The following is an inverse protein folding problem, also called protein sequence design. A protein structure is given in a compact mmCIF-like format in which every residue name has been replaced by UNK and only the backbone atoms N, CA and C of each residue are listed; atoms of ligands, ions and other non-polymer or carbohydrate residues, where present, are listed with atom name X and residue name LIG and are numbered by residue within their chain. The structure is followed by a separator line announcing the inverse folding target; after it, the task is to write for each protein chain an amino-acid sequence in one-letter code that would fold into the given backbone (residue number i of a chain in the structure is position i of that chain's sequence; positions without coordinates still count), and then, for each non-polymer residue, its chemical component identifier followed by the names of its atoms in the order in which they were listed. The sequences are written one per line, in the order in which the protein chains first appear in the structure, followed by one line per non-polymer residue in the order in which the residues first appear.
data_IF_584441944278
#
_entry.id   IF_584441944278
#
_cell.length_a   1.000
_cell.length_b   1.000
_cell.length_c   1.000
_cell.angle_alpha   90.00
_cell.angle_beta   90.00
_cell.angle_gamma   90.00
#
_symmetry.space_group_name_H-M   'P 1'
#
loop_
_entity.id
_entity.type
_entity.pdbx_description
1 polymer ?
#
# COMPACT_ATOMS: atom_id res chain seq x y z
N UNK A 1 -2.05 -12.73 -16.56
CA UNK A 1 -0.64 -13.10 -15.87
C UNK A 1 -0.30 -12.29 -14.55
N UNK A 2 0.11 -12.58 -13.28
CA UNK A 2 0.59 -12.02 -12.71
C UNK A 2 1.93 -11.89 -12.51
N UNK A 3 2.48 -10.36 -12.40
CA UNK A 3 4.05 -10.49 -13.22
C UNK A 3 4.72 -10.45 -11.77
N UNK A 4 5.15 -11.33 -12.15
CA UNK A 4 6.10 -11.81 -10.97
C UNK A 4 7.69 -11.05 -10.56
N UNK A 5 7.83 -10.35 -9.60
CA UNK A 5 8.98 -9.53 -9.35
C UNK A 5 9.88 -10.34 -8.76
N UNK A 6 11.32 -9.94 -9.04
CA UNK A 6 12.24 -10.21 -8.47
C UNK A 6 13.16 -9.03 -8.13
N UNK A 7 13.62 -9.37 -6.94
CA UNK A 7 14.52 -8.25 -6.12
C UNK A 7 16.34 -8.49 -6.62
N UNK A 8 16.30 -6.60 -7.11
CA UNK A 8 17.15 -6.26 -7.93
C UNK A 8 16.96 -6.21 -9.60
N UNK A 9 15.65 -6.76 -9.95
CA UNK A 9 15.16 -6.59 -11.83
C UNK A 9 14.54 -5.34 -11.43
N UNK A 10 14.79 -4.64 -12.63
CA UNK A 10 14.12 -3.33 -13.16
C UNK A 10 12.94 -3.40 -14.28
N UNK A 11 11.27 -2.71 -13.52
CA UNK A 11 10.36 -3.05 -14.16
C UNK A 11 9.77 -1.28 -14.41
N UNK A 12 9.19 -1.73 -15.46
CA UNK A 12 8.44 -0.28 -16.37
C UNK A 12 7.11 -0.41 -15.03
N UNK A 13 7.10 0.99 -14.26
CA UNK A 13 6.13 0.87 -13.34
C UNK A 13 5.51 2.39 -13.49
N UNK A 14 3.77 2.26 -13.24
CA UNK A 14 3.64 3.72 -13.00
C UNK A 14 3.97 4.67 -11.74
N UNK A 15 4.84 5.63 -11.70
CA UNK A 15 4.97 6.21 -10.87
C UNK A 15 4.32 7.60 -10.71
N UNK A 16 3.83 8.56 -9.60
CA UNK A 16 3.67 9.84 -9.58
C UNK A 16 4.98 10.55 -9.65
N UNK A 17 4.83 11.58 -10.97
CA UNK A 17 5.94 12.02 -11.00
C UNK A 17 5.64 13.72 -9.94
N UNK A 18 6.49 13.98 -8.99
CA UNK A 18 6.68 15.06 -8.42
C UNK A 18 7.39 16.11 -8.31
N UNK A 19 7.08 17.20 -7.61
CA UNK A 19 8.10 18.22 -7.64
C UNK A 19 8.30 19.03 -6.26
N UNK A 20 8.77 18.47 -5.37
CA UNK A 20 8.58 19.33 -4.09
C UNK A 20 9.50 20.39 -4.33
N UNK A 21 8.35 21.69 -2.51
CA UNK A 21 8.49 22.54 -3.31
C UNK A 21 9.14 23.30 -2.87
N UNK A 22 10.43 23.19 -1.38
CA UNK A 22 11.22 24.02 -1.28
C UNK A 22 12.58 24.42 -2.56
N UNK A 23 12.23 23.35 -3.27
CA UNK A 23 13.99 22.97 -4.25
C UNK A 23 13.59 22.59 -5.74
N UNK A 24 12.53 22.51 -5.77
CA UNK A 24 11.99 22.01 -6.92
C UNK A 24 12.11 20.99 -7.56
N UNK A 25 13.07 20.00 -7.11
CA UNK A 25 13.47 18.84 -7.46
C UNK A 25 12.61 17.74 -8.03
N UNK A 26 12.24 16.98 -8.91
CA UNK A 26 11.41 16.02 -9.35
C UNK A 26 12.16 14.39 -9.03
N UNK A 27 10.86 14.12 -8.55
CA UNK A 27 11.19 12.94 -8.65
C UNK A 27 9.95 11.77 -9.39
N UNK A 28 10.35 10.53 -9.14
CA UNK A 28 9.57 9.76 -9.94
C UNK A 28 8.87 8.36 -8.19
N UNK A 29 7.43 8.84 -7.65
CA UNK A 29 7.55 7.54 -6.74
C UNK A 29 6.58 6.62 -7.39
N UNK A 30 6.81 5.36 -6.69
CA UNK A 30 6.15 4.26 -7.74
C UNK A 30 4.64 4.04 -6.95
N UNK A 31 3.76 4.08 -7.48
CA UNK A 31 2.34 3.67 -6.77
C UNK A 31 1.75 2.66 -7.43
N UNK A 32 0.46 2.18 -7.26
CA UNK A 32 -0.43 1.45 -7.48
C UNK A 32 -1.45 2.83 -8.47
N UNK A 33 -1.47 2.32 -9.56
CA UNK A 33 -2.30 3.58 -10.90
C UNK A 33 -3.68 3.31 -10.53
N UNK A 34 -4.66 3.60 -9.29
CA UNK A 34 -5.85 3.26 -8.80
C UNK A 34 -6.38 4.65 -8.17
N UNK A 35 -6.79 6.06 -8.55
CA UNK A 35 -6.61 7.13 -8.05
C UNK A 35 -8.92 6.65 -7.63
N UNK A 36 -8.26 6.79 -5.89
CA UNK A 36 -9.71 7.03 -4.99
C UNK A 36 -9.44 7.62 -3.70
N UNK A 37 -10.47 8.26 -3.10
CA UNK A 37 -10.85 8.71 -1.56
C UNK A 37 -11.15 7.54 -0.65
N UNK A 38 -10.57 8.05 0.44
CA UNK A 38 -11.00 6.60 1.59
C UNK A 38 -11.62 6.91 2.40
N UNK A 39 -13.26 7.30 2.12
CA UNK A 39 -13.77 7.81 2.86
C UNK A 39 -14.50 7.33 4.17
N UNK A 40 -14.35 6.07 4.58
CA UNK A 40 -14.72 4.98 5.30
C UNK A 40 -13.23 5.61 6.60
N UNK A 41 -12.47 6.12 5.99
CA UNK A 41 -10.76 5.94 7.09
C UNK A 41 -10.60 7.61 7.62
N UNK A 42 -11.88 8.56 7.04
CA UNK A 42 -12.24 10.07 7.43
C UNK A 42 -10.81 10.69 6.57
N UNK A 43 -10.56 10.20 5.12
CA UNK A 43 -9.53 10.43 4.57
C UNK A 43 -10.52 10.99 3.38
N UNK A 44 -11.20 11.90 2.58
CA UNK A 44 -12.03 12.07 1.76
C UNK A 44 -10.93 12.79 0.31
N UNK A 45 -9.57 12.82 0.78
CA UNK A 45 -8.94 13.38 -0.77
C UNK A 45 -8.66 12.09 -1.22
N UNK A 46 -8.37 12.35 -2.92
CA UNK A 46 -8.07 11.76 -3.90
C UNK A 46 -6.79 11.47 -3.82
N UNK A 47 -6.33 9.93 -3.72
CA UNK A 47 -5.03 9.79 -3.55
C UNK A 47 -4.81 8.74 -4.62
N UNK A 48 -3.44 7.98 -4.90
CA UNK A 48 -2.77 6.76 -4.71
C UNK A 48 -1.89 6.60 -3.73
N UNK A 49 -1.89 5.14 -3.77
CA UNK A 49 -1.50 4.31 -2.87
C UNK A 49 0.46 4.15 -3.62
N UNK A 50 1.50 4.09 -2.38
CA UNK A 50 2.63 3.89 -3.13
C UNK A 50 2.91 2.43 -2.97
N UNK A 51 3.40 2.14 -3.98
CA UNK A 51 3.92 0.71 -4.01
C UNK A 51 5.62 0.45 -4.03
N UNK A 52 5.50 0.37 -2.46
CA UNK A 52 7.00 0.08 -1.51
C UNK A 52 8.03 -0.48 -1.96
N UNK A 53 7.42 -1.90 -3.02
CA UNK A 53 8.38 -2.70 -3.34
C UNK A 53 9.67 -2.00 -4.14
N UNK A 54 9.61 -0.90 -5.11
CA UNK A 54 10.05 -0.52 -5.76
C UNK A 54 11.73 0.93 -5.48
N UNK A 55 12.49 0.90 -5.56
CA UNK A 55 13.30 1.43 -5.30
C UNK A 55 12.61 3.31 -5.30
N UNK A 56 12.69 3.77 -4.52
CA UNK A 56 12.72 5.43 -3.90
C UNK A 56 13.82 6.38 -3.52
N UNK A 57 13.80 7.43 -3.82
CA UNK A 57 15.20 7.98 -3.17
C UNK A 57 15.22 8.34 -2.09
N UNK A 58 16.19 7.85 -1.34
CA UNK A 58 16.18 8.21 0.21
C UNK A 58 15.25 9.23 0.94
N UNK A 59 15.18 10.51 0.80
CA UNK A 59 14.66 11.79 1.12
C UNK A 59 13.32 11.22 0.72
N UNK A 60 13.19 11.14 0.18
CA UNK A 60 11.24 10.39 -0.16
C UNK A 60 10.75 9.30 0.49
N UNK A 61 11.76 8.14 0.98
CA UNK A 61 10.98 7.03 1.84
C UNK A 61 11.10 7.75 2.85
N UNK A 62 12.12 8.53 3.40
CA UNK A 62 11.77 9.30 4.82
C UNK A 62 10.33 9.97 4.75
N UNK A 63 10.08 10.99 3.78
CA UNK A 63 9.32 12.07 3.62
C UNK A 63 7.88 11.12 3.44
N UNK A 64 7.67 10.08 2.93
CA UNK A 64 6.61 9.11 3.51
C UNK A 64 6.52 7.95 3.88
N UNK A 65 7.21 8.03 5.13
CA UNK A 65 7.79 7.00 6.06
C UNK A 65 7.59 5.83 5.14
N UNK A 66 8.88 5.16 4.51
CA UNK A 66 8.28 4.11 3.73
C UNK A 66 9.20 3.24 4.25
N UNK A 67 8.92 2.46 5.08
CA UNK A 67 9.83 1.45 5.65
C UNK A 67 9.50 -0.17 5.77
N UNK A 68 10.49 -0.75 4.83
CA UNK A 68 10.07 -2.48 4.42
C UNK A 68 9.32 -2.52 3.36
N UNK A 69 8.90 -1.34 2.24
CA UNK A 69 7.73 -1.34 1.76
C UNK A 69 7.01 -0.83 2.20
N UNK A 70 6.27 -0.80 3.53
CA UNK A 70 4.99 -0.69 4.29
C UNK A 70 4.90 1.01 4.57
N UNK A 71 3.88 1.96 3.68
CA UNK A 71 3.38 3.66 4.26
C UNK A 71 2.25 3.64 4.78
N UNK A 72 2.15 4.13 5.40
CA UNK A 72 0.70 5.41 5.63
C UNK A 72 0.46 6.15 4.58
N UNK A 73 1.86 6.49 4.11
CA UNK A 73 1.42 7.69 3.13
C UNK A 73 1.23 7.38 2.06
N UNK A 74 0.57 8.25 1.21
CA UNK A 74 -0.25 8.36 0.10
C UNK A 74 0.19 9.70 -0.94
N UNK A 75 0.30 9.91 -2.23
CA UNK A 75 -0.26 10.60 -3.02
C UNK A 75 -1.65 11.13 -3.72
N UNK A 76 -1.11 12.68 -2.50
CA UNK A 76 -2.88 13.59 -2.80
C UNK A 76 -2.40 14.24 -4.32
N UNK A 77 -2.82 14.48 -5.13
CA UNK A 77 -2.61 15.30 -6.58
C UNK A 77 -2.92 16.63 -6.39
N UNK A 78 -3.96 16.83 -5.19
CA UNK A 78 -4.88 18.20 -5.67
C UNK A 78 -4.73 18.97 -3.90
N UNK A 79 -4.06 18.32 -2.81
CA UNK A 79 -4.28 18.77 -1.58
C UNK A 79 -2.72 18.89 -0.78
N UNK A 80 -1.29 18.65 -1.66
CA UNK A 80 -0.35 18.91 -0.99
C UNK A 80 0.31 19.57 -1.01
N UNK A 81 0.67 20.08 0.51
CA UNK A 81 1.73 21.56 0.76
C UNK A 81 3.25 21.09 0.71
N UNK A 82 3.57 20.25 0.41
CA UNK A 82 5.41 19.42 0.45
C UNK A 82 6.06 19.42 -1.46
N UNK A 83 4.91 18.97 -1.89
CA UNK A 83 4.94 18.76 -3.30
C UNK A 83 3.80 19.13 -3.70
N UNK A 84 4.26 19.45 -5.90
CA UNK A 84 3.24 19.76 -6.34
C UNK A 84 3.11 18.36 -7.28
N UNK A 85 1.73 17.72 -7.39
CA UNK A 85 1.59 16.47 -8.78
C UNK A 85 1.69 16.84 -10.14
N UNK A 86 2.88 16.64 -10.53
CA UNK A 86 2.65 16.82 -12.02
C UNK A 86 2.00 15.56 -13.12
N UNK A 87 2.14 14.68 -12.72
CA UNK A 87 1.86 13.45 -13.66
C UNK A 87 2.03 12.41 -13.30
N UNK A 88 1.19 10.97 -14.13
CA UNK A 88 1.59 9.70 -13.98
C UNK A 88 2.79 9.24 -14.87
N UNK A 89 3.35 8.77 -14.72
CA UNK A 89 4.81 8.60 -15.45
C UNK A 89 5.07 7.18 -15.63
N UNK A 90 5.00 6.23 -16.64
CA UNK A 90 5.92 5.06 -17.20
C UNK A 90 6.85 5.14 -16.68
N UNK A 91 7.98 4.96 -15.74
CA UNK A 91 9.15 4.37 -15.34
C UNK A 91 10.16 3.44 -15.25
N UNK A 92 11.18 3.13 -15.34
CA UNK A 92 12.16 1.98 -15.28
C UNK A 92 12.53 2.25 -13.92
N UNK A 93 11.93 1.07 -12.51
CA UNK A 93 12.42 1.44 -11.63
C UNK A 93 12.97 0.18 -10.99
N UNK A 94 13.72 -0.06 -10.10
CA UNK A 94 14.70 -1.46 -9.74
C UNK A 94 13.51 -2.38 -8.64
N UNK A 95 13.07 -3.04 -8.62
CA UNK A 95 12.21 -4.06 -7.33
C UNK A 95 13.17 -3.96 -6.09
N UNK A 96 13.40 -3.46 -5.05
CA UNK A 96 14.04 -3.62 -3.65
C UNK A 96 13.71 -4.76 -2.91
N UNK A 97 12.34 -5.22 -2.77
CA UNK A 97 12.16 -5.73 -1.86
C UNK A 97 10.36 -6.49 -2.41
N UNK A 98 9.69 -7.62 -2.14
CA UNK A 98 8.75 -8.01 -2.29
C UNK A 98 7.58 -7.58 -1.41
N UNK A 99 7.92 -7.12 -0.44
CA UNK A 99 7.29 -6.39 0.57
C UNK A 99 6.10 -5.17 0.18
N UNK A 100 5.05 -5.03 0.37
CA UNK A 100 4.13 -3.64 -0.03
C UNK A 100 3.11 -3.24 1.27
N UNK A 101 2.60 -2.27 1.25
CA UNK A 101 0.94 -1.89 1.58
C UNK A 101 0.83 -1.37 2.79
N UNK A 102 -0.37 -0.75 3.53
CA UNK A 102 -0.70 -0.33 4.68
C UNK A 102 0.26 -0.66 5.77
N UNK A 103 1.23 0.35 6.33
CA UNK A 103 1.65 -0.28 7.78
C UNK A 103 0.69 0.15 8.73
N UNK A 104 0.88 -0.48 9.49
CA UNK A 104 -0.52 -0.82 10.64
C UNK A 104 0.25 -1.17 12.10
N UNK A 105 0.21 -0.10 13.04
CA UNK A 105 1.32 -0.08 14.16
C UNK A 105 0.37 -1.78 14.98
N UNK A 106 1.29 -2.32 15.36
CA UNK A 106 0.99 -3.65 16.58
C UNK A 106 0.31 -3.20 18.28
N UNK A 107 1.04 -2.16 18.14
CA UNK A 107 1.26 -1.17 19.65
C UNK A 107 1.11 0.32 19.40
N UNK A 108 -0.66 0.17 18.95
CA UNK A 108 -0.91 1.84 18.41
C UNK A 108 -0.70 2.63 20.06
N UNK A 109 -0.23 3.75 19.90
CA UNK A 109 -0.29 5.05 20.90
C UNK A 109 -1.43 5.58 21.16
N UNK A 110 -1.56 6.46 21.92
CA UNK A 110 -3.27 6.53 22.21
C UNK A 110 -4.13 7.18 21.10
N UNK A 111 -3.25 8.20 20.90
CA UNK A 111 -3.56 9.31 19.49
C UNK A 111 -4.05 7.93 18.40
N UNK A 112 -3.51 6.85 17.81
CA UNK A 112 -3.65 5.96 17.06
C UNK A 112 -4.46 5.21 17.05
N UNK A 113 -5.08 4.22 18.29
CA UNK A 113 -6.07 3.65 18.81
C UNK A 113 -7.11 3.69 17.90
N UNK A 114 -8.03 5.14 18.10
CA UNK A 114 -9.05 5.20 17.27
C UNK A 114 -8.99 4.98 15.72
N UNK A 115 -7.79 4.93 15.26
CA UNK A 115 -7.81 5.12 13.90
C UNK A 115 -7.58 3.30 13.74
N UNK A 116 -6.95 2.47 13.92
CA UNK A 116 -6.51 1.50 14.21
C UNK A 116 -7.77 0.47 14.51
N UNK A 117 -8.90 1.03 15.52
CA UNK A 117 -10.32 0.78 15.81
C UNK A 117 -11.11 1.44 14.72
N UNK A 118 -11.25 1.79 13.70
CA UNK A 118 -12.19 2.26 12.42
C UNK A 118 -11.73 1.32 11.33
N UNK A 119 -10.17 0.44 11.07
CA UNK A 119 -9.61 0.06 10.38
C UNK A 119 -9.84 -1.75 10.34
N UNK A 120 -10.16 -1.78 11.86
CA UNK A 120 -10.32 -3.12 12.02
C UNK A 120 -11.93 -3.28 11.98
N UNK A 121 -12.83 -1.90 12.15
CA UNK A 121 -14.14 -2.34 11.91
C UNK A 121 -14.28 -2.48 10.50
N UNK A 122 -13.89 -1.11 9.71
CA UNK A 122 -13.79 -1.53 7.89
C UNK A 122 -13.77 -3.03 7.36
N UNK A 123 -12.59 -3.49 7.94
CA UNK A 123 -11.14 -4.77 8.24
C UNK A 123 -12.66 -5.85 8.27
N UNK A 124 -13.65 -5.93 9.00
CA UNK A 124 -14.08 -7.58 9.59
C UNK A 124 -15.46 -7.04 8.85
N UNK A 125 -16.10 -6.02 8.09
CA UNK A 125 -17.14 -5.71 7.22
C UNK A 125 -16.95 -6.46 5.98
N UNK A 126 -15.64 -6.95 5.61
CA UNK A 126 -15.15 -7.51 4.32
C UNK A 126 -14.82 -8.94 4.77
N UNK A 127 -14.77 -9.14 5.92
CA UNK A 127 -14.49 -10.44 6.17
C UNK A 127 -15.81 -11.74 5.18
N UNK A 128 -15.76 -12.58 4.78
CA UNK A 128 -16.90 -13.06 4.27
C UNK A 128 -16.77 -13.06 2.65
N UNK A 129 -16.02 -11.53 2.08
CA UNK A 129 -16.58 -11.25 0.98
C UNK A 129 -15.25 -12.19 -0.10
N UNK A 130 -16.16 -11.65 -1.31
CA UNK A 130 -15.50 -12.97 -2.46
C UNK A 130 -14.23 -11.82 -3.19
N UNK A 131 -13.28 -12.57 -3.00
CA UNK A 131 -12.17 -11.96 -4.18
C UNK A 131 -11.93 -12.62 -5.98
N UNK A 132 -12.92 -12.86 -6.40
CA UNK A 132 -13.18 -13.36 -7.66
C UNK A 132 -12.36 -13.01 -8.39
N UNK A 133 -10.74 -14.11 -9.13
CA UNK A 133 -9.79 -13.35 -10.17
C UNK A 133 -8.82 -13.03 -9.04
N UNK A 134 -8.66 -13.21 -7.91
CA UNK A 134 -7.86 -12.75 -6.86
C UNK A 134 -7.95 -11.31 -6.81
N UNK A 135 -9.39 -10.65 -6.89
CA UNK A 135 -9.28 -8.98 -6.93
C UNK A 135 -9.54 -9.06 -5.40
N UNK A 136 -9.00 -7.81 -4.81
CA UNK A 136 -9.40 -7.18 -3.90
C UNK A 136 -11.29 -6.55 -4.07
N UNK A 137 -12.28 -6.90 -2.70
CA UNK A 137 -13.67 -6.52 -2.97
C UNK A 137 -13.84 -5.49 -2.70
N UNK A 138 -12.43 -4.71 -2.32
CA UNK A 138 -12.67 -2.87 -2.17
C UNK A 138 -12.95 -2.17 -2.90
N UNK A 139 -11.54 -3.02 -4.19
CA UNK A 139 -11.79 -1.51 -5.01
C UNK A 139 -10.99 -2.45 -6.69
N UNK A 140 -11.58 -3.62 -6.32
CA UNK A 140 -10.92 -4.67 -7.80
C UNK A 140 -9.13 -4.31 -7.84
N UNK A 141 -8.54 -4.33 -6.90
CA UNK A 141 -7.11 -4.39 -6.75
C UNK A 141 -6.55 -5.52 -6.69
N UNK A 142 -5.66 -6.11 -7.96
CA UNK A 142 -5.24 -7.42 -7.32
C UNK A 142 -4.61 -7.90 -6.34
N UNK A 143 -4.73 -9.10 -6.05
CA UNK A 143 -4.06 -9.32 -4.57
C UNK A 143 -2.86 -10.34 -4.56
N UNK A 144 -1.76 -9.68 -3.84
CA UNK A 144 -0.39 -10.66 -3.85
C UNK A 144 -0.42 -11.61 -3.09
N UNK A 145 0.09 -12.75 -3.39
CA UNK A 145 0.50 -13.71 -2.68
C UNK A 145 1.81 -13.64 -1.57
N UNK A 146 1.17 -13.67 -0.46
CA UNK A 146 2.82 -13.52 0.85
C UNK A 146 1.75 -14.65 2.09
N UNK A 147 2.91 -15.54 2.28
CA UNK A 147 2.89 -16.42 3.12
C UNK A 147 1.65 -17.16 2.86
N UNK A 148 1.20 -17.72 2.07
CA UNK A 148 0.35 -18.64 1.57
C UNK A 148 -1.18 -17.80 1.72
N UNK A 149 -1.29 -16.56 1.71
CA UNK A 149 -2.34 -15.77 1.75
C UNK A 149 -2.21 -14.69 0.41
N UNK A 150 -3.97 -14.62 0.06
CA UNK A 150 -3.60 -13.06 -0.86
C UNK A 150 -3.88 -12.19 0.18
N UNK A 151 -3.25 -11.12 -0.28
CA UNK A 151 -3.18 -9.58 0.64
C UNK A 151 -3.02 -8.69 -0.37
N UNK A 152 -4.30 -7.45 -0.18
CA UNK A 152 -4.58 -6.57 -0.78
C UNK A 152 -3.42 -5.74 -0.58
N UNK A 153 -2.57 -5.36 -1.76
CA UNK A 153 -1.47 -4.22 -1.45
C UNK A 153 -1.42 -3.06 -1.00
N UNK A 154 -2.60 -2.20 -1.48
CA UNK A 154 -3.01 -0.81 -1.00
C UNK A 154 -3.57 -1.21 1.02
N UNK A 155 -4.79 -1.80 0.88
CA UNK A 155 -5.45 -1.51 2.36
C UNK A 155 -5.17 -2.94 3.46
N UNK A 156 -4.11 -4.23 3.06
CA UNK A 156 -3.94 -5.02 3.97
C UNK A 156 -5.34 -6.28 3.88
N UNK A 157 -6.16 -6.03 3.00
CA UNK A 157 -7.29 -6.93 3.07
C UNK A 157 -6.60 -8.34 3.15
N UNK A 158 -6.76 -9.12 4.04
CA UNK A 158 -6.22 -10.93 3.66
C UNK A 158 -7.39 -11.87 3.06
N UNK A 159 -7.37 -12.62 2.72
CA UNK A 159 -7.97 -13.43 1.78
C UNK A 159 -7.68 -15.19 1.40
N UNK A 160 -8.16 -16.03 1.44
CA UNK A 160 -7.79 -17.35 1.61
C UNK A 160 -7.23 -17.90 -0.31
N UNK A 161 -6.30 -18.31 -0.45
CA UNK A 161 -6.37 -18.37 -1.78
C UNK A 161 -6.79 -19.42 -2.60
N UNK A 162 -7.75 -20.25 -1.86
CA UNK A 162 -8.06 -21.28 -2.52
C UNK A 162 -9.80 -21.03 -2.21
N UNK A 163 -10.44 -20.49 -1.45
CA UNK A 163 -11.43 -20.16 -1.28
C UNK A 163 -12.37 -18.35 -1.95
N UNK A 164 -10.63 -17.76 -2.03
CA UNK A 164 -10.75 -16.30 -2.97
C UNK A 164 -11.82 -15.90 -1.67
N UNK A 165 -11.74 -15.81 -0.20
CA UNK A 165 -12.97 -14.82 0.67
C UNK A 165 -11.82 -14.27 1.43
N UNK A 166 -12.30 -13.09 2.05
CA UNK A 166 -11.66 -12.77 3.20
C UNK A 166 -11.54 -13.27 4.60
N UNK A 167 -10.57 -13.38 4.81
CA UNK A 167 -10.80 -13.89 6.49
C UNK A 167 -10.13 -13.10 7.41
N UNK A 168 -10.66 -13.21 8.51
CA UNK A 168 -9.98 -12.10 9.92
C UNK A 168 -8.60 -12.66 9.73
N UNK A 169 -8.09 -11.37 10.30
CA UNK A 169 -6.49 -10.93 10.39
C UNK A 169 -5.86 -11.40 11.82
N UNK A 170 -6.94 -12.10 12.72
CA UNK A 170 -6.47 -12.68 13.73
C UNK A 170 -6.10 -14.15 13.75
N UNK A 171 -6.74 -14.46 13.03
CA UNK A 171 -6.51 -16.27 12.76
C UNK A 171 -4.90 -17.04 12.41
N UNK A 172 -4.22 -15.79 12.05
CA UNK A 172 -2.93 -15.95 11.57
C UNK A 172 -1.65 -15.16 12.32
N UNK A 173 -1.97 -15.14 13.39
CA UNK A 173 -1.02 -14.03 14.44
C UNK A 173 -0.53 -14.81 15.28
N UNK A 174 -0.20 -16.10 15.44
CA UNK A 174 0.13 -17.04 16.12
C UNK A 174 1.52 -17.83 15.89
N UNK A 175 2.74 -17.21 15.91
CA UNK A 175 4.34 -17.58 16.40
C UNK A 175 4.92 -18.06 14.39
N UNK A 176 5.48 -16.21 14.21
CA UNK A 176 6.78 -16.21 13.54
C UNK A 176 7.15 -14.82 13.50
N UNK A 177 7.38 -14.40 14.40
CA UNK A 177 8.31 -13.41 14.27
C UNK A 177 8.98 -13.45 15.66
N UNK A 178 10.28 -14.24 16.01
CA UNK A 178 11.46 -14.38 17.04
C UNK A 178 12.11 -12.93 16.77
N UNK A 179 12.48 -12.62 17.83
CA UNK A 179 13.27 -11.26 18.14
C UNK A 179 14.30 -11.69 17.69
N UNK A 180 14.97 -11.00 16.92
CA UNK A 180 16.46 -10.74 16.58
C UNK A 180 16.56 -9.12 16.66
#
# INVERSE_FOLDING_TARGET
MQEVFQIGEEYWRPCAEIMTIPDGRIYYIPIFEHLHADKQFDFPDEHYHIDGRFEMEPRMKQQFNCWDGYTAAVIVPNSSVSYSFLSIAQTKVKCERLNTGLRIPDHPIEKQIPKVEKYNNWYNSYVGKKCEGRLCPHFGTLMLEKDGLLVCPMHNLTADPEMLEVIRHDKFNTDSIRLV
#
